data_IF_772023220202
#
_entry.id   IF_772023220202
#
_cell.length_a   1.000
_cell.length_b   1.000
_cell.length_c   1.000
_cell.angle_alpha   90.00
_cell.angle_beta   90.00
_cell.angle_gamma   90.00
#
_symmetry.space_group_name_H-M   'P 1'
#
loop_
_entity.id
_entity.type
_entity.pdbx_description
1 polymer ?
#
# COMPACT_ATOMS: atom_id res chain seq x y z
N UNK A 1 30.31 -13.82 10.43
CA UNK A 1 29.83 -12.67 8.90
C UNK A 1 28.63 -12.26 10.76
N UNK A 2 28.33 -11.25 10.93
CA UNK A 2 27.01 -10.78 11.95
C UNK A 2 26.26 -10.19 11.07
N UNK A 3 24.91 -10.83 10.98
CA UNK A 3 23.97 -10.51 9.74
C UNK A 3 23.03 -9.09 10.97
N UNK A 4 23.02 -7.72 10.57
CA UNK A 4 22.60 -6.93 11.94
C UNK A 4 20.73 -7.95 11.69
N UNK A 5 20.52 -8.43 12.88
CA UNK A 5 18.93 -8.34 13.12
C UNK A 5 17.81 -7.38 12.09
N UNK A 6 17.22 -7.13 10.81
CA UNK A 6 16.02 -6.45 10.11
C UNK A 6 15.61 -5.59 11.42
N UNK A 7 15.32 -4.50 11.36
CA UNK A 7 14.85 -3.71 12.44
C UNK A 7 13.47 -4.21 12.68
N UNK A 8 13.12 -4.33 13.81
CA UNK A 8 11.23 -4.73 13.87
C UNK A 8 10.33 -3.91 12.99
N UNK A 9 9.75 -4.28 12.36
CA UNK A 9 8.63 -3.24 12.18
C UNK A 9 7.89 -2.96 12.85
N UNK A 10 7.19 -1.07 12.57
CA UNK A 10 6.72 -0.16 13.54
C UNK A 10 6.26 -0.52 13.88
N UNK A 11 5.37 -0.49 14.97
CA UNK A 11 4.27 -1.10 15.42
C UNK A 11 2.62 -0.73 15.14
N UNK A 12 1.93 -1.97 15.00
CA UNK A 12 0.57 -1.35 14.23
C UNK A 12 0.11 -0.40 15.17
N UNK A 13 -0.51 0.42 14.45
CA UNK A 13 -0.87 1.91 14.52
C UNK A 13 0.05 3.01 14.21
N UNK A 14 1.00 3.18 13.59
CA UNK A 14 2.10 3.74 12.89
C UNK A 14 1.74 3.57 11.49
N UNK A 15 1.93 5.08 11.03
CA UNK A 15 2.64 4.45 9.63
C UNK A 15 3.56 3.84 8.98
N UNK A 16 2.77 2.51 8.43
CA UNK A 16 3.62 1.56 8.16
C UNK A 16 4.11 1.91 6.26
N UNK A 17 5.58 1.27 6.06
CA UNK A 17 5.69 1.93 4.71
C UNK A 17 4.95 0.49 3.78
N UNK A 18 3.73 0.87 2.92
CA UNK A 18 3.59 -0.13 2.04
C UNK A 18 3.73 0.18 0.47
N UNK A 19 3.51 -0.70 -0.01
CA UNK A 19 3.70 -0.76 -1.73
C UNK A 19 2.50 -1.22 -1.77
N UNK A 20 1.28 -0.15 -2.38
CA UNK A 20 0.05 -1.10 -2.94
C UNK A 20 -0.17 -0.05 -3.99
N UNK A 21 -0.32 -0.56 -5.25
CA UNK A 21 -0.76 0.21 -6.30
C UNK A 21 -2.29 0.14 -6.36
N UNK A 22 -2.94 1.60 -6.63
CA UNK A 22 -4.47 1.59 -6.86
C UNK A 22 -4.76 2.25 -8.28
N UNK A 23 -5.69 1.67 -8.91
CA UNK A 23 -6.01 2.09 -10.66
C UNK A 23 -7.61 2.66 -10.71
N UNK A 24 -8.00 3.59 -10.86
CA UNK A 24 -9.15 3.67 -11.42
C UNK A 24 -9.51 2.94 -12.42
N UNK A 25 -10.78 2.09 -12.50
CA UNK A 25 -11.50 1.68 -13.45
C UNK A 25 -11.98 2.65 -14.56
N UNK A 26 -12.49 4.24 -13.77
CA UNK A 26 -12.99 4.66 -14.64
C UNK A 26 -12.07 5.96 -15.42
N UNK A 27 -11.48 6.45 -14.76
CA UNK A 27 -10.18 7.34 -15.67
C UNK A 27 -9.27 6.65 -16.14
N UNK A 28 -8.51 5.55 -15.35
CA UNK A 28 -7.22 5.21 -15.63
C UNK A 28 -6.22 5.54 -14.69
N UNK A 29 -6.42 6.33 -14.07
CA UNK A 29 -5.53 7.42 -12.72
C UNK A 29 -4.94 6.24 -12.02
N UNK A 30 -3.75 6.27 -11.93
CA UNK A 30 -2.69 4.99 -10.55
C UNK A 30 -2.50 5.83 -10.19
N UNK A 31 -2.30 5.61 -8.33
CA UNK A 31 -1.56 6.33 -7.35
C UNK A 31 -0.98 5.08 -6.61
N UNK A 32 0.34 5.24 -6.04
CA UNK A 32 1.03 4.55 -5.43
C UNK A 32 0.67 4.60 -3.77
N UNK A 33 0.29 3.88 -3.16
CA UNK A 33 0.48 4.21 -1.39
C UNK A 33 1.66 3.78 -1.18
N UNK A 34 2.47 4.68 -0.31
CA UNK A 34 3.52 4.02 -0.42
C UNK A 34 3.70 4.39 1.70
N UNK A 35 3.14 4.41 2.45
CA UNK A 35 2.59 4.31 3.96
C UNK A 35 1.12 4.52 3.88
N UNK A 36 0.57 3.47 4.76
CA UNK A 36 -0.66 3.30 5.65
C UNK A 36 -0.60 2.49 6.91
N UNK A 37 -1.67 2.79 7.71
CA UNK A 37 -1.79 2.58 9.35
C UNK A 37 -2.03 1.27 9.31
N UNK A 38 -2.00 0.24 8.42
CA UNK A 38 -2.77 -1.07 8.35
C UNK A 38 -2.05 -1.74 7.26
N UNK A 39 -1.90 -2.62 6.78
CA UNK A 39 -1.63 -3.68 6.02
C UNK A 39 -2.52 -3.39 4.97
N UNK A 40 -3.87 -3.92 5.13
CA UNK A 40 -4.93 -3.87 3.83
C UNK A 40 -5.52 -2.64 4.10
N UNK A 41 -4.89 -0.95 4.15
CA UNK A 41 -6.10 -0.09 3.98
C UNK A 41 -6.98 -0.17 2.98
N UNK A 42 -8.06 0.23 3.63
CA UNK A 42 -9.54 0.24 2.50
C UNK A 42 -8.54 1.23 1.03
N UNK A 43 -9.62 1.03 -0.04
CA UNK A 43 -9.09 1.40 -1.46
C UNK A 43 -9.46 3.27 -1.02
N UNK A 44 -8.35 3.91 -1.92
CA UNK A 44 -8.76 5.26 -1.43
C UNK A 44 -10.12 5.77 -3.00
N UNK A 45 -11.52 7.01 -2.68
CA UNK A 45 -12.20 6.76 -3.52
C UNK A 45 -11.40 7.94 -4.82
N UNK A 46 -11.78 7.69 -5.93
CA UNK A 46 -11.54 8.39 -7.21
C UNK A 46 -12.55 8.36 -8.28
N UNK A 47 -13.00 9.31 -8.91
CA UNK A 47 -14.69 9.72 -10.15
C UNK A 47 -15.29 9.15 -9.27
N UNK A 48 -15.42 9.24 -7.77
CA UNK A 48 -16.66 9.21 -7.11
C UNK A 48 -16.92 7.83 -7.11
N UNK A 49 -16.05 6.72 -7.19
CA UNK A 49 -15.94 5.04 -6.71
C UNK A 49 -14.67 4.80 -6.32
N UNK A 50 -14.53 3.57 -5.64
CA UNK A 50 -13.24 2.66 -5.13
C UNK A 50 -12.76 2.28 -5.89
N UNK A 51 -11.06 2.69 -5.44
CA UNK A 51 -10.08 2.29 -6.74
C UNK A 51 -9.75 1.30 -6.38
N UNK A 52 -9.09 0.37 -7.69
CA UNK A 52 -8.89 -0.96 -7.63
C UNK A 52 -7.45 -1.65 -7.28
N UNK A 53 -7.04 -2.20 -6.04
CA UNK A 53 -5.79 -2.27 -6.12
C UNK A 53 -5.12 -3.23 -7.47
N UNK A 54 -4.25 -2.96 -7.63
CA UNK A 54 -3.36 -3.57 -8.50
C UNK A 54 -2.32 -4.95 -7.72
N UNK A 55 -2.47 -6.09 -7.72
CA UNK A 55 -1.77 -7.01 -7.36
C UNK A 55 -0.34 -6.81 -7.87
N UNK A 56 0.49 -6.20 -7.61
CA UNK A 56 1.76 -6.12 -7.45
C UNK A 56 2.45 -7.64 -7.07
N UNK A 57 2.11 -8.78 -7.41
CA UNK A 57 3.18 -9.69 -7.06
C UNK A 57 4.52 -9.80 -6.80
N UNK A 58 4.84 -9.36 -5.66
CA UNK A 58 6.53 -9.57 -5.55
C UNK A 58 6.61 -11.32 -5.52
N UNK A 59 6.84 -11.54 -6.54
CA UNK A 59 6.67 -12.90 -7.00
C UNK A 59 8.80 -12.99 -6.52
#
# INVERSE_FOLDING_TARGET
MLATPIPEPPPAGELRKVKLQYRCSLCGTEVRMTVAPDEAPDPPRHCMDDMELQQTEDL
#
